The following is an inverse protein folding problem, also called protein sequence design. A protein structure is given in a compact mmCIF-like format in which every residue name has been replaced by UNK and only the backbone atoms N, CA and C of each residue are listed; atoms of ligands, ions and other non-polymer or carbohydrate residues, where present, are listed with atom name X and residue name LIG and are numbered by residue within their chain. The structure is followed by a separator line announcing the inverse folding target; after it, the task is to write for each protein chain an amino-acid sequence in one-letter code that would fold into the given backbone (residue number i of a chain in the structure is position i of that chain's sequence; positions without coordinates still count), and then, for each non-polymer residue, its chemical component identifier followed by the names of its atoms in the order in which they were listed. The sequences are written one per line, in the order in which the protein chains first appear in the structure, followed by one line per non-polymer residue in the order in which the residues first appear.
data_IF_560026802332
#
_entry.id   IF_560026802332
#
_cell.length_a   1.000
_cell.length_b   1.000
_cell.length_c   1.000
_cell.angle_alpha   90.00
_cell.angle_beta   90.00
_cell.angle_gamma   90.00
#
_symmetry.space_group_name_H-M   'P 1'
#
loop_
_entity.id
_entity.type
_entity.pdbx_description
1 polymer ?
#
# COMPACT_ATOMS: atom_id res chain seq x y z
N UNK A 1 -28.09 -3.35 12.23
CA UNK A 1 -26.87 -2.64 12.98
C UNK A 1 -26.08 -1.07 11.99
N UNK A 2 -26.16 -0.45 12.60
CA UNK A 2 -25.46 0.73 11.88
C UNK A 2 -24.17 1.07 12.32
N UNK A 3 -23.36 0.93 11.44
CA UNK A 3 -22.12 1.15 12.19
C UNK A 3 -21.26 2.75 11.35
N UNK A 4 -20.45 3.71 11.86
CA UNK A 4 -20.15 4.72 11.73
C UNK A 4 -19.10 4.55 10.31
N UNK A 5 -18.75 4.91 9.18
CA UNK A 5 -18.06 5.08 8.41
C UNK A 5 -16.96 4.91 8.57
N UNK A 6 -16.45 5.39 9.67
CA UNK A 6 -14.85 5.89 10.01
C UNK A 6 -14.66 4.58 10.99
N UNK A 7 -15.42 3.76 11.61
CA UNK A 7 -15.12 2.96 12.79
C UNK A 7 -15.40 1.50 11.66
N UNK A 8 -15.63 1.34 10.30
CA UNK A 8 -16.12 0.54 9.38
C UNK A 8 -14.90 -0.71 9.31
N UNK A 9 -13.84 0.11 8.99
CA UNK A 9 -12.33 -0.61 8.81
C UNK A 9 -11.88 -1.25 9.82
N UNK A 10 -12.22 -0.69 11.06
CA UNK A 10 -11.49 -1.49 12.39
C UNK A 10 -12.46 -2.25 13.03
N UNK A 11 -14.11 -2.45 13.17
CA UNK A 11 -15.32 -3.35 13.49
C UNK A 11 -15.18 -4.59 12.53
N UNK A 12 -15.05 -4.19 10.75
CA UNK A 12 -15.04 -5.41 10.30
C UNK A 12 -13.63 -6.14 10.33
N UNK A 13 -12.07 -5.43 10.25
CA UNK A 13 -11.59 -6.45 10.82
C UNK A 13 -11.10 -7.41 11.92
N UNK A 14 -11.72 -6.51 13.09
CA UNK A 14 -11.82 -7.35 14.03
C UNK A 14 -12.44 -8.50 14.20
N UNK A 15 -13.98 -8.07 13.33
CA UNK A 15 -15.14 -8.88 12.99
C UNK A 15 -14.36 -10.54 12.22
N UNK A 16 -13.40 -10.42 11.29
CA UNK A 16 -12.82 -11.29 10.41
C UNK A 16 -11.53 -11.62 11.65
N UNK A 17 -10.80 -10.97 12.22
CA UNK A 17 -9.84 -11.44 13.04
C UNK A 17 -10.19 -12.60 14.36
N UNK A 18 -11.31 -12.70 14.82
CA UNK A 18 -12.21 -13.47 15.64
C UNK A 18 -13.15 -14.21 14.95
N UNK A 19 -13.52 -13.72 14.11
CA UNK A 19 -14.83 -14.89 13.16
C UNK A 19 -14.14 -15.86 12.26
N UNK A 20 -14.97 -16.56 11.51
CA UNK A 20 -14.77 -17.75 10.79
C UNK A 20 -15.25 -17.54 9.12
N UNK A 21 -15.28 -18.60 8.60
CA UNK A 21 -15.66 -18.38 7.23
C UNK A 21 -17.37 -17.76 7.29
N UNK A 22 -18.26 -17.97 7.78
CA UNK A 22 -19.27 -17.29 8.08
C UNK A 22 -19.45 -15.42 7.45
N UNK A 23 -18.31 -14.92 8.92
CA UNK A 23 -18.42 -13.55 9.00
C UNK A 23 -17.45 -12.87 7.74
N UNK A 24 -16.80 -14.09 7.24
CA UNK A 24 -15.98 -13.71 6.05
C UNK A 24 -16.32 -13.61 4.47
N UNK A 25 -17.58 -14.64 4.30
CA UNK A 25 -18.66 -14.89 3.46
C UNK A 25 -19.12 -13.60 3.30
N UNK A 26 -20.28 -13.16 4.98
CA UNK A 26 -21.07 -11.77 5.28
C UNK A 26 -20.38 -11.23 4.65
N UNK A 27 -19.24 -10.95 4.38
CA UNK A 27 -18.11 -9.08 4.29
C UNK A 27 -18.43 -9.49 2.69
N UNK A 28 -17.72 -10.51 1.78
CA UNK A 28 -17.48 -10.78 0.83
C UNK A 28 -19.17 -10.69 -0.02
N UNK A 29 -20.17 -11.28 0.54
CA UNK A 29 -21.11 -11.04 -0.03
C UNK A 29 -21.76 -9.57 -0.09
N UNK A 30 -21.45 -9.27 0.94
CA UNK A 30 -21.63 -7.56 0.96
C UNK A 30 -21.18 -6.99 -0.30
N UNK A 31 -19.06 -7.28 -0.46
CA UNK A 31 -18.64 -6.61 -1.29
C UNK A 31 -19.67 -6.76 -2.96
N UNK A 32 -19.93 -8.25 -3.35
CA UNK A 32 -20.87 -8.38 -4.46
C UNK A 32 -22.04 -7.52 -4.34
N UNK A 33 -22.55 -7.21 -3.74
CA UNK A 33 -24.19 -6.76 -3.85
C UNK A 33 -24.14 -5.38 -3.08
N UNK A 34 -23.13 -4.87 -3.03
CA UNK A 34 -23.07 -3.22 -2.69
C UNK A 34 -22.55 -2.27 -4.11
N UNK A 35 -23.20 -1.78 -4.33
CA UNK A 35 -23.18 -0.47 -5.26
C UNK A 35 -22.14 0.74 -5.10
N UNK A 36 -21.77 0.68 -3.77
CA UNK A 36 -20.98 1.97 -3.07
C UNK A 36 -19.29 1.55 -3.27
N UNK A 37 -19.03 2.51 -4.16
CA UNK A 37 -17.07 1.86 -4.47
C UNK A 37 -16.64 2.16 -3.23
N UNK A 38 -16.86 3.51 -2.24
CA UNK A 38 -15.72 3.59 -1.10
C UNK A 38 -16.51 2.17 -0.12
N UNK A 39 -17.18 1.59 0.36
CA UNK A 39 -17.77 0.06 1.20
C UNK A 39 -16.72 -0.83 0.88
N UNK A 40 -16.91 -0.63 -0.90
CA UNK A 40 -16.06 -2.26 -1.41
C UNK A 40 -14.78 -1.79 -1.53
N UNK A 41 -14.29 -0.89 -1.52
CA UNK A 41 -12.53 -0.46 -1.10
C UNK A 41 -12.45 -1.28 -0.16
N UNK A 42 -13.31 -0.63 1.25
CA UNK A 42 -13.04 -1.03 2.47
C UNK A 42 -12.96 -2.11 2.54
N UNK A 43 -13.86 -2.79 2.33
CA UNK A 43 -14.15 -4.65 2.27
C UNK A 43 -13.18 -5.33 1.95
N UNK A 44 -12.73 -4.65 0.53
CA UNK A 44 -11.39 -5.18 -0.63
C UNK A 44 -10.02 -5.04 1.15
N UNK A 45 -10.15 -4.12 1.43
CA UNK A 45 -9.16 -3.92 2.66
C UNK A 45 -8.86 -4.44 3.97
N UNK A 46 -10.39 -5.24 4.61
CA UNK A 46 -10.20 -5.74 5.81
C UNK A 46 -10.61 -7.53 5.05
N UNK A 47 -10.83 -7.68 4.29
CA UNK A 47 -11.07 -9.35 4.34
C UNK A 47 -9.36 -10.00 4.37
N UNK A 48 -8.66 -9.65 4.65
CA UNK A 48 -7.32 -9.99 4.76
C UNK A 48 -7.01 -10.14 5.89
N UNK A 49 -7.51 -9.42 6.80
CA UNK A 49 -7.95 -9.54 8.55
C UNK A 49 -7.90 -10.78 9.33
N UNK A 50 -8.34 -11.77 8.23
CA UNK A 50 -8.41 -13.28 8.16
C UNK A 50 -7.15 -13.57 9.10
N UNK A 51 -7.34 -14.49 10.22
CA UNK A 51 -6.11 -15.40 10.82
C UNK A 51 -6.41 -16.92 10.11
N UNK A 52 -7.65 -17.20 9.63
CA UNK A 52 -7.66 -18.77 8.49
C UNK A 52 -6.46 -18.66 7.72
N UNK A 53 -6.24 -19.58 7.43
CA UNK A 53 -4.80 -19.67 6.47
C UNK A 53 -5.80 -19.98 4.87
N UNK A 54 -6.82 -20.85 5.19
CA UNK A 54 -7.85 -21.50 4.16
C UNK A 54 -8.68 -20.09 3.43
N UNK A 55 -9.00 -19.49 4.27
CA UNK A 55 -9.77 -17.89 4.25
C UNK A 55 -8.83 -16.97 3.27
N UNK A 56 -7.42 -16.75 3.61
CA UNK A 56 -6.36 -16.00 3.52
C UNK A 56 -6.04 -16.44 1.69
N UNK A 57 -5.41 -17.84 1.50
CA UNK A 57 -5.67 -18.96 0.39
C UNK A 57 -6.55 -18.23 -0.57
N UNK A 58 -7.71 -18.72 -0.33
CA UNK A 58 -9.00 -18.15 -0.99
C UNK A 58 -8.95 -16.82 -1.68
N UNK A 59 -8.40 -16.08 -0.72
CA UNK A 59 -8.47 -14.64 -1.32
C UNK A 59 -7.77 -14.23 -1.72
N UNK A 60 -6.12 -14.31 -1.97
CA UNK A 60 -5.24 -14.33 -2.60
C UNK A 60 -5.49 -15.46 -4.26
N UNK A 61 -6.32 -16.33 -4.19
CA UNK A 61 -6.44 -16.97 -5.17
C UNK A 61 -7.42 -16.45 -6.24
N UNK A 62 -8.00 -14.99 -5.89
CA UNK A 62 -9.20 -14.30 -6.87
C UNK A 62 -7.94 -13.24 -7.66
N UNK A 63 -6.79 -12.66 -6.98
CA UNK A 63 -6.06 -12.17 -7.48
C UNK A 63 -5.51 -12.60 -8.66
N UNK A 64 -5.47 -14.04 -9.20
CA UNK A 64 -4.78 -14.62 -9.95
C UNK A 64 -5.90 -15.45 -11.02
N UNK A 65 -7.11 -15.49 -10.50
CA UNK A 65 -8.41 -15.81 -11.68
C UNK A 65 -8.73 -14.72 -12.63
N UNK A 66 -8.70 -15.71 -13.57
CA UNK A 66 -9.39 -14.82 -15.24
C UNK A 66 -10.65 -13.67 -15.04
N UNK A 67 -11.48 -15.33 -14.17
CA UNK A 67 -13.03 -14.57 -13.83
C UNK A 67 -13.11 -14.38 -12.65
N UNK A 68 -12.22 -13.45 -11.72
CA UNK A 68 -12.26 -12.35 -10.40
C UNK A 68 -13.31 -11.50 -10.78
N UNK A 69 -14.29 -11.46 -9.75
CA UNK A 69 -15.22 -10.37 -9.17
C UNK A 69 -14.35 -9.10 -9.01
N UNK A 70 -13.13 -8.88 -8.58
CA UNK A 70 -12.36 -7.91 -8.74
C UNK A 70 -11.62 -7.46 -9.30
N UNK A 71 -11.79 -5.79 -9.65
CA UNK A 71 -11.60 -5.38 -11.18
C UNK A 71 -9.91 -5.28 -11.04
N UNK A 72 -9.32 -5.61 -11.94
CA UNK A 72 -7.71 -5.43 -12.24
C UNK A 72 -6.87 -4.05 -11.38
N UNK A 73 -7.34 -2.71 -11.44
CA UNK A 73 -7.05 -2.00 -10.62
C UNK A 73 -7.11 -2.24 -8.60
N UNK A 74 -7.71 -3.12 -8.46
CA UNK A 74 -8.05 -3.21 -6.80
C UNK A 74 -7.03 -4.45 -6.79
N UNK A 75 -7.19 -5.18 -7.27
CA UNK A 75 -6.42 -6.81 -6.99
C UNK A 75 -4.99 -6.10 -6.14
N UNK A 76 -4.34 -5.22 -6.12
CA UNK A 76 -3.29 -4.79 -5.31
C UNK A 76 -3.48 -5.00 -3.95
N UNK A 77 -4.69 -4.44 -3.90
CA UNK A 77 -5.03 -3.35 -2.29
C UNK A 77 -5.30 -5.25 -1.35
N UNK A 78 -5.84 -6.93 -1.71
CA UNK A 78 -5.79 -8.04 -1.25
C UNK A 78 -4.74 -7.89 -1.08
N UNK A 79 -3.25 -8.18 -1.70
CA UNK A 79 -2.12 -8.48 -1.08
C UNK A 79 -1.75 -7.61 0.21
N UNK A 80 -1.58 -6.23 -0.42
CA UNK A 80 -1.63 -5.41 0.79
C UNK A 80 -2.43 -6.01 1.74
N UNK A 81 -3.93 -5.96 1.95
CA UNK A 81 -4.63 -6.40 3.25
C UNK A 81 -4.34 -7.58 3.58
N UNK A 82 -3.51 -8.78 3.23
CA UNK A 82 -3.19 -9.96 3.74
C UNK A 82 -2.10 -9.73 4.25
N UNK A 83 -0.71 -8.78 3.39
CA UNK A 83 0.42 -8.88 3.96
C UNK A 83 0.89 -7.23 5.21
N UNK A 84 -0.34 -6.72 5.41
CA UNK A 84 -0.49 -6.13 6.21
C UNK A 84 -0.73 -6.79 7.69
N UNK A 85 -1.72 -7.91 7.91
CA UNK A 85 -1.83 -9.03 8.75
C UNK A 85 -0.53 -10.04 9.19
N UNK A 86 -0.27 -9.85 10.52
CA UNK A 86 0.50 -10.00 11.42
C UNK A 86 0.15 -11.91 10.74
N UNK A 87 -0.42 -12.19 10.66
CA UNK A 87 -0.64 -13.79 10.24
C UNK A 87 -0.03 -14.14 8.52
N UNK A 88 -0.45 -13.16 8.34
CA UNK A 88 -0.63 -12.82 6.55
C UNK A 88 0.45 -12.85 5.55
N UNK A 89 1.72 -12.33 6.07
CA UNK A 89 2.56 -12.50 5.60
C UNK A 89 3.00 -13.99 5.39
N UNK A 90 3.30 -14.91 6.37
CA UNK A 90 2.77 -16.46 6.26
C UNK A 90 2.22 -17.13 5.42
N UNK A 91 0.76 -16.98 5.46
CA UNK A 91 0.27 -17.39 4.35
C UNK A 91 0.47 -16.82 2.97
N UNK A 92 0.77 -15.22 2.49
CA UNK A 92 1.40 -15.27 1.23
C UNK A 92 2.66 -15.43 0.92
N UNK A 93 3.41 -16.21 1.47
CA UNK A 93 4.83 -16.86 1.17
C UNK A 93 4.02 -18.31 1.01
N UNK A 94 3.17 -19.08 1.55
CA UNK A 94 2.97 -20.22 1.63
C UNK A 94 1.90 -20.76 0.04
N UNK A 95 0.98 -19.80 0.37
CA UNK A 95 0.57 -19.45 -1.30
C UNK A 95 1.29 -19.37 -2.60
N UNK A 96 2.47 -17.87 -2.44
CA UNK A 96 3.09 -18.34 -3.01
C UNK A 96 4.39 -19.13 -3.76
N UNK A 97 4.66 -20.34 -2.86
CA UNK A 97 5.25 -21.55 -2.97
C UNK A 97 4.51 -22.17 -3.20
N UNK A 98 3.45 -22.49 -3.02
CA UNK A 98 2.10 -24.02 -4.14
C UNK A 98 1.71 -23.14 -5.14
N UNK A 99 1.88 -22.00 -5.44
CA UNK A 99 0.72 -21.46 -6.72
C UNK A 99 1.97 -21.11 -7.85
N UNK A 100 3.29 -21.06 -7.48
CA UNK A 100 4.11 -20.36 -8.24
C UNK A 100 3.78 -20.23 -9.71
N UNK A 101 3.81 -21.74 -10.07
CA UNK A 101 3.44 -21.22 -11.63
C UNK A 101 2.20 -20.89 -12.36
N UNK A 102 0.76 -21.10 -11.60
CA UNK A 102 -0.22 -20.49 -12.07
C UNK A 102 0.07 -18.97 -11.85
N UNK A 103 0.44 -18.47 -10.79
CA UNK A 103 1.51 -16.80 -10.77
C UNK A 103 2.22 -16.50 -11.84
N UNK A 104 2.97 -17.22 -12.37
CA UNK A 104 4.07 -16.72 -12.97
C UNK A 104 3.34 -16.62 -14.69
N UNK A 105 2.54 -17.58 -15.33
CA UNK A 105 1.42 -17.97 -16.29
C UNK A 105 0.47 -16.80 -16.41
N UNK A 106 0.21 -16.23 -15.20
CA UNK A 106 -1.07 -15.25 -15.18
C UNK A 106 -0.12 -13.91 -15.40
N UNK A 107 0.97 -13.31 -14.65
CA UNK A 107 1.74 -12.52 -14.79
C UNK A 107 2.26 -12.51 -16.38
N UNK A 108 3.09 -13.30 -17.00
CA UNK A 108 3.08 -13.15 -17.97
C UNK A 108 1.94 -12.83 -19.06
N UNK A 109 1.03 -13.17 -19.10
CA UNK A 109 0.02 -13.07 -19.96
C UNK A 109 -0.82 -11.84 -19.93
N UNK A 110 -0.39 -11.42 -18.85
CA UNK A 110 -0.96 -9.83 -18.32
C UNK A 110 -0.30 -8.90 -18.80
N UNK A 111 -0.82 -7.60 -19.77
CA UNK A 111 -0.27 -6.87 -20.52
C UNK A 111 -0.04 -5.82 -19.54
N UNK A 112 1.19 -5.78 -19.32
CA UNK A 112 1.60 -4.77 -18.41
C UNK A 112 1.39 -3.18 -18.72
N UNK A 113 0.57 -2.73 -18.47
CA UNK A 113 0.03 -1.23 -18.44
C UNK A 113 1.31 -0.33 -17.69
N UNK A 114 2.25 0.26 -18.91
CA UNK A 114 3.58 0.82 -18.75
C UNK A 114 3.19 2.26 -18.57
N UNK A 115 2.59 2.28 -17.05
CA UNK A 115 2.28 4.11 -17.00
C UNK A 115 3.15 5.15 -16.96
N UNK A 116 4.55 4.55 -16.96
CA UNK A 116 5.93 5.76 -17.34
C UNK A 116 6.86 5.08 -17.19
N UNK A 117 7.67 5.32 -18.09
CA UNK A 117 9.42 4.75 -18.58
C UNK A 117 9.94 5.48 -17.87
N UNK A 118 10.53 5.41 -16.49
CA UNK A 118 11.61 6.47 -16.12
C UNK A 118 13.16 6.35 -16.43
N UNK A 119 13.10 7.08 -17.67
CA UNK A 119 14.55 7.20 -18.50
C UNK A 119 15.30 7.68 -17.04
N UNK A 120 16.24 7.28 -16.52
CA UNK A 120 17.08 7.95 -15.24
C UNK A 120 18.32 9.03 -16.47
N UNK A 121 18.35 9.97 -16.49
CA UNK A 121 19.38 10.70 -16.83
C UNK A 121 19.93 10.98 -15.54
N UNK A 122 21.18 10.49 -15.57
CA UNK A 122 22.36 10.85 -14.56
C UNK A 122 22.71 12.45 -14.42
N UNK A 123 21.93 13.13 -13.56
CA UNK A 123 22.70 14.25 -13.96
C UNK A 123 23.06 14.15 -11.98
N UNK A 124 24.50 14.79 -12.75
CA UNK A 124 25.75 14.54 -11.22
C UNK A 124 25.28 15.26 -10.32
N UNK A 125 25.60 15.36 -9.54
CA UNK A 125 25.39 16.87 -8.29
C UNK A 125 27.16 16.85 -8.09
N UNK A 126 27.52 18.25 -9.14
CA UNK A 126 29.35 18.57 -8.89
C UNK A 126 29.47 19.16 -7.11
N UNK A 127 28.74 19.35 -6.46
CA UNK A 127 29.17 19.95 -5.29
C UNK A 127 27.57 20.26 -3.98
N UNK A 128 27.88 19.87 -2.73
CA UNK A 128 26.80 20.21 -1.93
C UNK A 128 27.51 21.22 -0.86
N UNK A 129 26.84 21.92 -0.47
CA UNK A 129 27.13 23.11 0.24
C UNK A 129 25.83 23.56 1.58
N UNK A 130 26.28 23.52 2.50
CA UNK A 130 25.42 24.07 3.78
C UNK A 130 25.47 25.47 4.13
N UNK A 131 24.18 25.78 4.27
CA UNK A 131 23.96 27.12 4.68
C UNK A 131 23.33 27.09 6.03
N UNK A 132 24.21 27.15 6.67
CA UNK A 132 24.16 27.43 8.37
C UNK A 132 22.44 27.90 9.18
N UNK A 133 22.69 29.63 8.53
CA UNK A 133 22.03 30.33 8.81
C UNK A 133 20.24 30.51 8.29
N UNK A 134 20.36 29.34 6.99
CA UNK A 134 19.32 29.32 6.71
C UNK A 134 18.64 27.75 6.82
N UNK A 135 19.92 26.98 7.51
CA UNK A 135 19.81 25.42 7.42
C UNK A 135 18.91 25.12 6.15
N UNK A 136 19.85 25.26 4.83
CA UNK A 136 19.47 24.65 3.39
C UNK A 136 21.09 24.62 3.38
N UNK A 137 20.72 23.04 2.27
CA UNK A 137 21.67 22.15 1.28
C UNK A 137 21.12 22.78 -0.26
N UNK A 138 22.51 23.22 -0.64
CA UNK A 138 22.51 23.64 -2.04
C UNK A 138 23.09 22.78 -3.22
N UNK A 139 23.01 22.42 -3.89
CA UNK A 139 23.17 20.85 -4.88
C UNK A 139 23.51 21.54 -6.03
N UNK A 140 24.85 21.94 -6.21
CA UNK A 140 25.32 22.28 -7.56
C UNK A 140 25.05 20.77 -8.53
N UNK A 141 24.61 21.53 -9.75
CA UNK A 141 24.61 19.79 -11.17
C UNK A 141 25.23 20.37 -12.13
N UNK A 142 25.55 19.49 -12.90
CA UNK A 142 26.62 19.03 -13.64
C UNK A 142 26.11 19.70 -15.24
N UNK A 143 24.29 19.93 -15.04
CA UNK A 143 23.34 20.47 -16.28
C UNK A 143 22.31 21.20 -16.04
N UNK A 144 21.23 21.89 -16.36
CA UNK A 144 20.39 22.46 -15.95
C UNK A 144 18.86 21.54 -16.17
N UNK A 145 18.08 21.60 -15.14
CA UNK A 145 16.88 20.91 -14.96
C UNK A 145 16.22 21.38 -16.61
N UNK A 146 15.62 20.13 -17.02
CA UNK A 146 14.41 20.60 -18.12
C UNK A 146 12.94 20.82 -17.20
N UNK A 147 12.16 21.47 -17.87
CA UNK A 147 11.23 22.19 -17.25
C UNK A 147 9.80 20.71 -18.04
N UNK A 148 9.24 20.64 -16.75
CA UNK A 148 8.19 19.31 -17.28
C UNK A 148 8.72 18.25 -16.65
N UNK A 149 10.01 17.78 -16.50
CA UNK A 149 10.22 16.30 -15.83
C UNK A 149 10.23 16.43 -14.56
N UNK A 150 10.05 15.24 -13.79
CA UNK A 150 10.16 14.99 -12.50
C UNK A 150 11.53 14.67 -12.16
N UNK A 151 12.50 14.75 -11.35
CA UNK A 151 13.80 14.56 -10.70
C UNK A 151 13.07 13.99 -9.37
N UNK A 152 14.09 13.10 -8.87
CA UNK A 152 14.19 12.48 -7.47
C UNK A 152 15.39 13.14 -7.00
N UNK A 153 15.21 13.79 -5.73
CA UNK A 153 16.80 13.50 -4.70
C UNK A 153 16.34 12.21 -3.74
N UNK A 154 17.72 12.17 -3.40
CA UNK A 154 17.63 10.41 -2.59
C UNK A 154 18.94 10.90 -2.17
N UNK A 155 18.22 11.41 -1.09
CA UNK A 155 19.18 11.78 0.50
C UNK A 155 19.70 10.28 1.51
N UNK A 156 21.06 10.11 1.55
CA UNK A 156 20.91 9.02 2.76
C UNK A 156 21.35 9.52 4.26
N UNK A 157 20.29 9.61 4.68
CA UNK A 157 20.57 10.37 6.45
C UNK A 157 21.03 8.69 7.13
N UNK A 158 21.87 8.56 7.89
CA UNK A 158 22.42 7.57 8.79
C UNK A 158 22.61 8.77 10.21
N UNK A 159 21.02 8.20 10.90
CA UNK A 159 21.06 9.02 12.44
C UNK A 159 21.24 8.06 13.04
N UNK A 160 21.69 8.14 14.62
CA UNK A 160 21.63 7.00 15.38
C UNK A 160 20.17 7.23 16.56
N UNK A 161 19.37 5.82 16.30
CA UNK A 161 18.38 6.11 16.88
C UNK A 161 18.73 5.79 17.86
N UNK A 162 18.04 7.38 18.66
CA UNK A 162 17.50 7.30 20.23
C UNK A 162 16.54 6.80 20.84
N UNK A 163 16.62 5.71 21.58
CA UNK A 163 15.60 4.96 22.07
C UNK A 163 14.53 5.24 22.85
N UNK A 164 14.93 6.80 23.42
CA UNK A 164 14.04 7.62 24.04
C UNK A 164 12.54 7.72 23.95
N UNK A 165 12.44 7.58 22.40
CA UNK A 165 11.38 8.00 21.13
C UNK A 165 11.06 9.26 20.88
N UNK A 166 12.05 10.52 21.80
CA UNK A 166 12.28 11.71 21.36
C UNK A 166 12.12 12.20 20.54
N UNK A 167 11.31 12.94 19.59
CA UNK A 167 11.77 13.14 17.86
C UNK A 167 10.75 12.31 16.81
N UNK A 168 10.03 11.92 17.31
CA UNK A 168 8.20 11.64 15.74
C UNK A 168 7.85 13.14 15.91
N UNK A 169 8.14 13.52 14.59
CA UNK A 169 7.60 14.52 13.90
C UNK A 169 5.80 14.39 14.63
N UNK A 170 5.59 15.78 15.32
CA UNK A 170 4.23 16.76 15.54
C UNK A 170 4.66 17.80 14.30
N UNK A 171 3.99 18.02 13.74
CA UNK A 171 3.84 18.86 12.86
C UNK A 171 2.62 19.58 13.10
N UNK A 172 2.48 20.77 13.30
CA UNK A 172 0.88 21.37 14.03
C UNK A 172 1.20 22.74 12.68
N UNK A 173 0.01 22.49 12.18
CA UNK A 173 -0.21 24.11 11.25
C UNK A 173 -1.23 24.95 11.71
N UNK A 174 -0.83 25.85 12.59
CA UNK A 174 -1.55 27.21 13.06
C UNK A 174 -2.60 27.71 11.45
N UNK A 175 -3.87 27.22 11.62
CA UNK A 175 -4.21 27.48 10.57
C UNK A 175 -5.10 28.77 11.29
N UNK A 176 -4.56 29.81 11.57
CA UNK A 176 -5.44 31.50 11.37
C UNK A 176 -4.41 32.72 11.03
N UNK A 177 -4.14 32.98 10.13
CA UNK A 177 -4.00 34.41 9.27
C UNK A 177 -4.26 35.64 9.82
N UNK A 178 -4.12 36.27 11.50
CA UNK A 178 -4.60 36.97 12.12
C UNK A 178 -3.17 37.83 12.88
N UNK A 179 -2.84 38.76 12.78
CA UNK A 179 -2.65 39.78 11.93
C UNK A 179 -0.94 40.19 11.30
#
# INVERSE_FOLDING_TARGET
MFISPNLKSVVYCNGLRFGGEEEWDFLWNRYLNHNVNTEQVIILGVLGCTKNETLAHRYLRKTISANSSIRSQDQYRIYSSVNNNHYGIEHSISFLEENYREIYEFIDNTTIDIQSITVSAHIVVETITYDSLRQFYDFKLDQELVAGRRYRILLFYRGYHREDMSGFYRSYYDKDNEK
#
